data_IF_446849892767
#
_entry.id   IF_446849892767
#
_cell.length_a   1.000
_cell.length_b   1.000
_cell.length_c   1.000
_cell.angle_alpha   90.00
_cell.angle_beta   90.00
_cell.angle_gamma   90.00
#
_symmetry.space_group_name_H-M   'P 1'
#
loop_
_entity.id
_entity.type
_entity.pdbx_description
1 polymer ?
#
# COMPACT_ATOMS: atom_id res chain seq x y z
N UNK A 1 6.94 24.11 15.28
CA UNK A 1 5.07 23.42 14.40
C UNK A 1 6.09 23.21 12.72
N UNK A 2 5.30 22.69 11.75
CA UNK A 2 5.77 22.83 10.29
C UNK A 2 4.63 22.38 9.66
N UNK A 3 4.11 23.47 8.41
CA UNK A 3 3.74 23.12 7.53
C UNK A 3 4.12 22.43 6.18
N UNK A 4 3.64 21.47 5.32
CA UNK A 4 4.52 20.62 4.38
C UNK A 4 3.46 20.53 3.49
N UNK A 5 3.86 20.51 2.09
CA UNK A 5 2.93 20.17 0.66
C UNK A 5 3.40 18.85 0.59
N UNK A 6 2.49 17.81 0.33
CA UNK A 6 3.09 16.26 0.14
C UNK A 6 4.71 15.72 0.11
N UNK A 7 4.94 16.57 2.19
CA UNK A 7 6.13 16.15 2.42
C UNK A 7 7.29 16.88 2.14
N UNK A 8 6.93 17.67 0.95
CA UNK A 8 7.62 19.20 1.00
C UNK A 8 7.30 20.68 2.01
N UNK A 9 8.56 20.48 2.99
CA UNK A 9 8.50 21.83 4.04
C UNK A 9 8.18 22.91 2.95
N UNK A 10 7.13 23.92 4.05
CA UNK A 10 6.96 25.23 3.57
C UNK A 10 7.09 26.40 4.78
N UNK A 11 6.83 25.79 5.82
CA UNK A 11 7.01 26.96 6.49
C UNK A 11 7.24 26.24 8.04
N UNK A 12 8.17 27.11 8.50
CA UNK A 12 8.00 26.55 10.01
C UNK A 12 8.24 27.38 11.35
N UNK A 13 7.99 26.73 12.38
CA UNK A 13 8.41 27.81 13.66
C UNK A 13 8.37 27.60 14.99
N UNK A 14 8.85 27.66 16.26
CA UNK A 14 8.81 28.14 17.26
C UNK A 14 7.64 28.45 18.29
N UNK A 15 7.35 28.49 19.15
CA UNK A 15 6.89 28.94 19.93
C UNK A 15 7.10 28.47 21.06
N UNK A 16 7.48 29.20 22.82
CA UNK A 16 7.76 28.69 23.93
C UNK A 16 5.98 28.64 24.40
N UNK A 17 6.18 27.06 25.45
CA UNK A 17 5.15 27.12 25.93
C UNK A 17 4.97 27.54 27.60
N UNK A 18 3.91 28.09 27.38
CA UNK A 18 3.59 28.66 29.17
C UNK A 18 2.31 28.12 29.51
N UNK A 19 2.13 27.03 29.72
CA UNK A 19 0.94 26.32 30.24
C UNK A 19 0.70 26.26 31.83
N UNK A 20 -0.32 26.55 32.54
CA UNK A 20 -0.25 26.00 33.69
C UNK A 20 -0.95 24.74 34.38
N UNK A 21 -0.81 23.96 34.92
CA UNK A 21 -1.33 22.66 34.64
C UNK A 21 -2.97 22.83 34.86
N UNK A 22 -3.64 22.06 34.23
CA UNK A 22 -5.11 22.24 33.38
C UNK A 22 -5.20 23.25 32.82
N UNK A 23 -4.21 23.77 32.76
CA UNK A 23 -4.56 25.51 31.78
C UNK A 23 -4.85 25.08 30.43
N UNK A 24 -4.89 26.17 29.48
CA UNK A 24 -4.94 26.01 28.27
C UNK A 24 -3.62 27.40 27.32
N UNK A 25 -3.30 27.35 26.40
CA UNK A 25 -2.86 28.05 25.65
C UNK A 25 -3.07 28.47 23.94
N UNK A 26 -3.23 29.61 23.60
CA UNK A 26 -3.51 29.64 22.33
C UNK A 26 -2.67 30.09 21.40
N UNK A 27 -2.14 29.71 20.59
CA UNK A 27 -0.98 29.95 19.46
C UNK A 27 -1.79 30.22 18.21
N UNK A 28 -1.79 31.50 17.65
CA UNK A 28 -1.90 31.77 16.72
C UNK A 28 -0.92 31.63 15.39
N UNK A 29 -1.05 31.13 14.61
CA UNK A 29 -0.77 30.57 13.28
C UNK A 29 0.47 32.03 12.54
N UNK A 30 1.41 32.45 11.80
CA UNK A 30 1.16 33.63 11.25
C UNK A 30 0.44 33.24 10.03
N UNK A 31 0.15 33.78 8.71
CA UNK A 31 0.34 34.09 7.69
C UNK A 31 1.00 32.60 6.67
N UNK A 32 -0.05 31.56 6.79
CA UNK A 32 0.94 30.21 6.08
C UNK A 32 1.09 30.57 4.37
N UNK A 33 1.77 30.27 4.06
CA UNK A 33 1.94 30.18 2.53
C UNK A 33 0.99 29.06 1.47
N UNK A 34 0.12 29.83 0.77
CA UNK A 34 -0.54 29.21 -0.11
C UNK A 34 -0.02 28.69 -1.73
N UNK A 35 0.14 27.18 -1.54
CA UNK A 35 0.80 26.78 -2.89
C UNK A 35 -0.41 26.27 -3.81
N UNK A 36 0.25 27.33 -5.20
CA UNK A 36 -0.11 27.34 -6.09
C UNK A 36 -0.49 25.51 -7.25
N UNK A 37 0.34 24.73 -6.36
CA UNK A 37 0.87 23.40 -6.47
C UNK A 37 -0.38 22.46 -5.85
N UNK A 38 -1.23 21.30 -7.05
CA UNK A 38 -1.59 20.25 -6.22
C UNK A 38 -0.93 19.65 -5.15
N UNK A 39 -1.93 19.21 -4.50
CA UNK A 39 -1.70 18.81 -3.15
C UNK A 39 -2.22 18.73 -1.78
N UNK A 40 -1.97 17.69 -0.75
CA UNK A 40 -2.44 18.04 0.56
C UNK A 40 -1.57 18.53 1.75
N UNK A 41 -1.87 19.63 2.09
CA UNK A 41 -1.11 20.61 3.13
C UNK A 41 -1.57 19.98 4.38
N UNK A 42 -0.20 19.49 5.09
CA UNK A 42 -0.28 18.74 6.80
C UNK A 42 0.27 19.99 7.10
N UNK A 43 -0.12 19.91 8.29
CA UNK A 43 0.29 20.70 9.78
C UNK A 43 0.60 19.52 10.49
N UNK A 44 2.01 19.74 11.08
CA UNK A 44 2.77 18.81 12.21
C UNK A 44 2.82 19.48 13.39
N UNK A 45 2.89 19.48 14.48
CA UNK A 45 3.21 20.16 15.71
C UNK A 45 3.81 18.76 16.66
N UNK A 46 4.83 19.76 16.99
CA UNK A 46 5.76 18.57 18.39
C UNK A 46 5.95 19.30 19.32
N UNK A 47 5.97 18.57 20.42
CA UNK A 47 6.22 19.42 21.80
C UNK A 47 8.05 18.97 22.47
N UNK A 48 8.52 19.81 21.75
CA UNK A 48 10.06 19.49 22.49
C UNK A 48 10.69 19.84 24.03
N UNK A 49 11.55 19.02 24.86
CA UNK A 49 11.67 20.02 25.62
C UNK A 49 13.39 20.18 25.25
N UNK A 50 13.73 21.61 25.62
CA UNK A 50 14.95 22.09 25.13
C UNK A 50 15.97 21.85 25.85
N UNK A 51 16.05 21.48 27.63
CA UNK A 51 16.74 21.12 28.45
C UNK A 51 16.93 19.74 29.13
N UNK A 52 18.05 19.10 28.99
CA UNK A 52 18.39 17.60 29.40
C UNK A 52 17.22 17.58 30.92
N UNK A 53 17.14 16.75 31.13
CA UNK A 53 16.84 16.07 32.45
C UNK A 53 17.07 14.66 33.08
N UNK A 54 17.05 14.44 34.17
CA UNK A 54 17.82 13.60 34.67
C UNK A 54 16.83 11.93 33.99
N UNK A 55 15.75 11.98 33.00
CA UNK A 55 15.45 10.87 32.16
C UNK A 55 15.50 11.10 31.00
N UNK A 56 15.53 12.27 30.22
CA UNK A 56 15.50 12.66 28.99
C UNK A 56 16.59 13.70 28.72
N UNK A 57 16.87 13.34 27.12
CA UNK A 57 18.50 14.02 26.56
C UNK A 57 17.27 15.55 26.12
N UNK A 58 18.47 16.80 26.15
CA UNK A 58 18.01 17.95 25.68
C UNK A 58 17.41 17.66 23.67
N UNK A 59 16.24 17.92 23.53
CA UNK A 59 15.46 18.24 22.13
C UNK A 59 14.50 16.90 22.63
N UNK A 60 14.46 16.20 23.47
CA UNK A 60 13.46 14.93 23.56
C UNK A 60 11.92 15.56 23.08
N UNK A 61 11.49 14.72 22.20
CA UNK A 61 9.84 15.10 21.79
C UNK A 61 9.31 14.58 22.81
N UNK A 62 8.40 15.26 23.06
CA UNK A 62 7.18 14.47 24.37
C UNK A 62 5.55 14.30 24.21
N UNK A 63 5.34 15.18 22.96
CA UNK A 63 4.10 15.46 22.43
C UNK A 63 4.20 15.15 20.53
N UNK A 64 3.71 15.03 19.64
CA UNK A 64 2.77 15.19 18.41
C UNK A 64 1.83 14.98 18.26
N UNK A 65 1.26 16.13 17.10
CA UNK A 65 -0.24 15.97 16.48
C UNK A 65 0.24 16.66 14.89
N UNK A 66 -0.90 16.18 14.31
CA UNK A 66 -1.07 16.12 12.77
C UNK A 66 -2.16 16.23 12.00
N UNK A 67 -2.43 17.65 11.30
CA UNK A 67 -3.84 17.47 10.68
C UNK A 67 -3.47 18.00 9.42
N UNK A 68 -4.31 17.45 8.66
CA UNK A 68 -4.73 18.30 7.12
C UNK A 68 -5.36 19.42 6.87
N UNK A 69 -4.83 20.24 6.08
CA UNK A 69 -5.43 21.86 5.96
C UNK A 69 -5.62 21.70 4.97
N UNK A 70 -5.37 22.80 3.44
CA UNK A 70 -6.51 22.99 2.24
C UNK A 70 -5.35 21.65 1.57
N UNK A 71 -6.69 21.14 0.70
CA UNK A 71 -5.99 20.38 -0.02
C UNK A 71 -6.47 20.92 -1.80
N UNK A 72 -5.17 20.94 -2.53
CA UNK A 72 -5.43 21.20 -3.98
C UNK A 72 -5.72 20.40 -4.84
N UNK A 73 -6.65 20.00 -5.11
CA UNK A 73 -7.18 18.68 -6.16
C UNK A 73 -6.52 18.72 -7.55
N UNK A 74 -5.62 17.79 -7.90
CA UNK A 74 -5.08 18.17 -9.21
C UNK A 74 -6.34 18.22 -10.35
N UNK A 75 -5.99 19.19 -11.37
CA UNK A 75 -6.77 19.38 -12.42
C UNK A 75 -5.99 18.99 -13.62
N UNK A 76 -5.02 19.10 -13.44
CA UNK A 76 -4.63 18.96 -14.76
C UNK A 76 -4.35 17.52 -15.38
N UNK A 77 -4.41 17.64 -16.80
CA UNK A 77 -4.54 16.80 -17.32
C UNK A 77 -2.94 16.06 -17.59
N UNK A 78 -2.94 14.38 -17.55
CA UNK A 78 -1.54 13.82 -18.15
C UNK A 78 -1.17 14.48 -19.35
N UNK A 79 0.43 14.36 -19.58
CA UNK A 79 0.81 14.84 -21.39
C UNK A 79 0.59 14.03 -22.04
N UNK A 80 0.04 13.86 -23.06
CA UNK A 80 -0.54 13.42 -24.62
C UNK A 80 0.78 12.71 -24.71
N UNK A 81 0.40 10.90 -24.71
CA UNK A 81 1.63 10.32 -24.96
C UNK A 81 1.97 10.42 -26.68
N UNK A 82 3.85 10.39 -26.60
CA UNK A 82 3.68 10.03 -28.38
C UNK A 82 4.28 9.20 -28.46
N UNK A 83 4.08 7.90 -27.99
CA UNK A 83 3.96 6.54 -28.00
C UNK A 83 2.80 5.97 -28.04
N UNK A 84 2.68 4.14 -28.52
CA UNK A 84 1.55 3.59 -28.53
C UNK A 84 2.21 2.43 -28.05
N UNK A 85 1.51 1.66 -26.60
CA UNK A 85 2.10 0.41 -27.03
C UNK A 85 1.92 -0.27 -27.99
N UNK A 86 2.21 -1.81 -27.60
CA UNK A 86 2.18 -2.33 -29.00
C UNK A 86 1.65 -3.92 -28.08
N UNK A 87 0.58 -4.29 -28.57
CA UNK A 87 -0.10 -5.53 -28.02
C UNK A 87 0.63 -7.09 -28.84
N UNK A 88 0.95 -7.72 -28.65
CA UNK A 88 1.27 -8.78 -29.21
C UNK A 88 0.72 -10.34 -28.51
N UNK A 89 0.15 -10.88 -29.14
CA UNK A 89 -1.15 -11.84 -28.54
C UNK A 89 -0.84 -13.37 -29.21
N UNK A 90 -0.57 -14.44 -28.23
CA UNK A 90 -0.10 -15.56 -28.12
C UNK A 90 -0.85 -16.24 -27.67
N UNK A 91 -1.29 -17.62 -27.89
CA UNK A 91 -1.96 -18.77 -27.12
C UNK A 91 -1.75 -18.53 -25.82
N UNK A 92 -0.61 -18.46 -25.27
CA UNK A 92 0.13 -18.69 -23.82
C UNK A 92 -0.30 -17.13 -22.82
N UNK A 93 0.65 -15.92 -23.89
CA UNK A 93 0.34 -15.03 -23.46
C UNK A 93 -0.33 -13.52 -24.47
N UNK A 94 -0.28 -12.72 -23.55
CA UNK A 94 -0.54 -11.05 -24.02
C UNK A 94 0.88 -10.47 -23.54
N UNK A 95 1.44 -10.04 -24.40
CA UNK A 95 2.51 -9.57 -24.34
C UNK A 95 2.46 -7.94 -24.42
N UNK A 96 2.91 -7.09 -24.05
CA UNK A 96 2.71 -5.49 -24.01
C UNK A 96 3.92 -5.01 -24.19
N UNK A 97 4.86 -4.62 -25.35
CA UNK A 97 5.93 -3.99 -25.52
C UNK A 97 5.81 -2.19 -25.55
N UNK A 98 6.49 -1.43 -25.25
CA UNK A 98 6.85 0.12 -25.18
C UNK A 98 8.06 0.69 -25.02
N UNK A 99 8.85 1.28 -25.89
CA UNK A 99 10.66 1.10 -25.83
C UNK A 99 11.61 0.34 -25.18
N UNK A 100 11.69 0.23 -24.27
CA UNK A 100 12.60 -0.83 -23.39
C UNK A 100 11.86 -1.51 -22.46
N UNK A 101 10.34 -1.00 -22.45
CA UNK A 101 9.83 -1.86 -21.43
C UNK A 101 8.61 -3.12 -21.58
N UNK A 102 8.57 -4.17 -20.89
CA UNK A 102 7.66 -5.60 -21.62
C UNK A 102 6.64 -5.83 -20.03
N UNK A 103 5.47 -5.86 -20.55
CA UNK A 103 4.90 -6.30 -19.53
C UNK A 103 4.41 -8.14 -20.34
N UNK A 104 4.31 -8.89 -19.66
CA UNK A 104 3.12 -10.59 -20.30
C UNK A 104 2.69 -10.97 -19.41
N UNK A 105 1.65 -10.88 -19.56
CA UNK A 105 0.31 -11.59 -19.03
C UNK A 105 -0.08 -12.74 -19.60
N UNK A 106 -0.10 -14.03 -18.58
CA UNK A 106 -0.13 -15.27 -18.84
C UNK A 106 -1.89 -15.33 -19.29
N UNK A 107 -2.19 -15.99 -20.46
CA UNK A 107 -3.64 -16.45 -20.42
C UNK A 107 -4.45 -17.54 -19.85
N UNK A 108 -3.42 -18.91 -19.29
CA UNK A 108 -4.02 -19.42 -18.82
C UNK A 108 -4.49 -19.36 -17.10
N UNK A 109 -3.27 -18.23 -16.79
CA UNK A 109 -3.74 -17.94 -15.15
C UNK A 109 -4.24 -16.62 -14.98
N UNK A 110 -4.27 -16.24 -15.88
CA UNK A 110 -4.93 -14.74 -15.94
C UNK A 110 -3.89 -13.07 -15.32
N UNK A 111 -2.49 -14.08 -14.66
CA UNK A 111 -2.27 -13.16 -14.32
C UNK A 111 -0.69 -12.37 -14.61
N UNK A 112 -0.57 -10.94 -14.47
CA UNK A 112 1.31 -10.71 -14.69
C UNK A 112 2.05 -11.56 -14.28
N UNK A 113 2.66 -12.40 -15.57
CA UNK A 113 3.75 -13.17 -15.08
C UNK A 113 4.96 -13.05 -14.94
N UNK A 114 5.18 -11.92 -15.67
CA UNK A 114 6.70 -10.83 -15.91
C UNK A 114 6.59 -9.81 -16.74
N UNK A 115 7.44 -8.69 -16.08
CA UNK A 115 7.73 -7.58 -16.73
C UNK A 115 9.20 -7.64 -16.71
N UNK A 116 9.88 -5.99 -17.76
CA UNK A 116 11.07 -6.06 -18.54
C UNK A 116 11.31 -4.33 -18.30
N UNK A 117 12.21 -4.47 -18.39
CA UNK A 117 13.21 -3.37 -18.39
C UNK A 117 14.79 -3.41 -18.59
N UNK A 118 14.39 -3.35 -20.22
CA UNK A 118 15.57 -3.97 -21.31
C UNK A 118 15.58 -5.15 -21.00
N UNK A 119 16.85 -6.06 -20.46
CA UNK A 119 16.70 -7.01 -20.72
C UNK A 119 16.49 -7.88 -19.53
N UNK A 120 16.35 -6.83 -18.22
CA UNK A 120 16.35 -7.68 -16.86
C UNK A 120 14.89 -7.67 -16.50
N UNK A 121 14.67 -9.01 -16.50
CA UNK A 121 13.22 -10.14 -15.63
C UNK A 121 13.00 -8.97 -14.13
N UNK A 122 11.93 -8.42 -14.02
CA UNK A 122 11.43 -8.13 -12.80
C UNK A 122 10.80 -8.54 -11.56
N UNK A 123 10.54 -9.58 -11.90
CA UNK A 123 9.43 -10.48 -11.43
C UNK A 123 10.26 -11.66 -11.17
N UNK A 124 10.08 -12.51 -9.59
CA UNK A 124 10.52 -13.57 -9.52
C UNK A 124 9.33 -14.66 -8.91
N UNK A 125 8.12 -14.25 -8.92
CA UNK A 125 6.98 -14.44 -8.97
C UNK A 125 5.78 -14.15 -9.65
N UNK A 126 4.75 -14.42 -10.12
CA UNK A 126 3.36 -13.41 -10.82
C UNK A 126 2.75 -12.81 -9.61
N UNK A 127 2.56 -11.41 -10.11
CA UNK A 127 1.23 -10.36 -9.55
C UNK A 127 -0.36 -11.27 -9.38
N UNK A 128 -0.48 -11.17 -8.49
CA UNK A 128 -1.37 -12.25 -7.64
C UNK A 128 -2.28 -11.53 -6.51
N UNK A 129 -3.71 -11.79 -6.44
CA UNK A 129 -4.37 -11.31 -5.58
C UNK A 129 -4.09 -12.19 -4.03
N UNK A 130 -3.86 -11.66 -2.86
CA UNK A 130 -4.03 -11.90 -1.35
C UNK A 130 -5.16 -11.69 -1.00
N UNK A 131 -5.57 -12.69 -0.41
CA UNK A 131 -6.93 -12.26 1.10
C UNK A 131 -6.32 -12.63 1.99
N UNK A 132 -5.57 -13.60 2.61
CA UNK A 132 -4.87 -14.18 3.58
C UNK A 132 -3.69 -13.17 4.06
N UNK A 133 -3.40 -13.45 5.77
CA UNK A 133 -1.60 -12.77 5.92
C UNK A 133 -1.45 -14.14 7.09
N UNK A 134 0.25 -14.52 7.18
CA UNK A 134 0.80 -14.84 8.03
C UNK A 134 -0.03 -14.24 9.95
N UNK A 135 -0.89 -15.55 10.51
CA UNK A 135 -1.23 -14.85 11.41
C UNK A 135 -0.71 -14.46 12.63
N UNK A 136 -0.88 -13.20 13.31
CA UNK A 136 -0.47 -12.86 14.59
C UNK A 136 -0.76 -13.66 15.17
N UNK A 137 -0.41 -13.40 16.59
CA UNK A 137 -0.61 -13.76 17.67
C UNK A 137 -2.02 -13.83 18.46
N UNK A 138 -2.50 -12.22 18.25
CA UNK A 138 -4.03 -12.32 17.86
C UNK A 138 -4.98 -13.12 17.28
N UNK A 139 -4.74 -13.61 16.43
CA UNK A 139 -5.42 -14.08 15.24
C UNK A 139 -5.53 -15.61 15.89
N UNK A 140 -4.37 -15.83 16.32
CA UNK A 140 -3.99 -17.44 16.77
C UNK A 140 -4.38 -17.80 18.38
N UNK A 141 -4.30 -16.90 19.35
CA UNK A 141 -5.57 -16.79 20.40
C UNK A 141 -4.61 -17.26 20.85
N UNK A 142 -5.73 -18.40 21.61
CA UNK A 142 -5.03 -20.12 22.52
C UNK A 142 -5.07 -20.79 21.43
N UNK A 143 -5.61 -21.23 20.53
CA UNK A 143 -5.73 -22.10 19.82
C UNK A 143 -4.35 -22.95 19.16
N UNK A 144 -4.14 -24.20 19.69
CA UNK A 144 -3.20 -24.86 19.67
C UNK A 144 -3.38 -26.14 18.19
N UNK A 145 -2.45 -27.05 18.10
CA UNK A 145 -2.28 -28.03 17.03
C UNK A 145 -3.56 -29.57 17.71
N UNK A 146 -3.20 -29.37 18.80
CA UNK A 146 -3.98 -30.46 20.27
C UNK A 146 -5.35 -29.93 20.25
N UNK A 147 -5.35 -28.48 20.45
CA UNK A 147 -6.94 -28.26 20.77
C UNK A 147 -7.18 -26.83 20.73
N UNK A 148 -7.60 -27.37 19.16
CA UNK A 148 -7.99 -25.96 18.27
C UNK A 148 -9.21 -24.99 18.96
N UNK A 149 -9.43 -23.87 18.84
CA UNK A 149 -10.17 -23.03 19.28
C UNK A 149 -10.93 -22.57 17.97
N UNK A 150 -11.99 -22.86 17.45
CA UNK A 150 -12.40 -22.87 16.47
C UNK A 150 -13.11 -21.24 16.22
N UNK A 151 -12.99 -20.33 17.76
CA UNK A 151 -13.03 -19.05 16.97
C UNK A 151 -12.03 -18.13 17.08
N UNK A 152 -11.20 -18.60 17.00
CA UNK A 152 -9.97 -17.82 16.80
C UNK A 152 -10.03 -17.20 15.33
N UNK A 153 -9.47 -16.45 14.78
CA UNK A 153 -9.33 -15.86 13.26
C UNK A 153 -8.66 -16.77 12.82
N UNK A 154 -7.74 -17.37 12.64
CA UNK A 154 -6.49 -18.46 12.19
C UNK A 154 -7.57 -19.59 11.62
N UNK A 155 -8.17 -20.24 12.39
CA UNK A 155 -9.23 -21.44 12.34
C UNK A 155 -10.15 -20.88 12.15
N UNK A 156 -11.07 -19.83 11.65
CA UNK A 156 -12.24 -19.55 10.60
C UNK A 156 -11.74 -19.02 9.41
N UNK A 157 -10.79 -18.94 8.86
CA UNK A 157 -9.72 -18.73 7.83
C UNK A 157 -9.63 -20.14 7.39
N UNK A 158 -8.50 -20.70 8.22
CA UNK A 158 -8.59 -22.31 7.65
C UNK A 158 -9.85 -23.02 7.51
N UNK A 159 -10.48 -23.29 8.59
CA UNK A 159 -11.91 -23.98 7.96
C UNK A 159 -12.63 -23.75 6.86
N UNK A 160 -12.55 -21.67 6.62
CA UNK A 160 -13.15 -21.63 5.42
C UNK A 160 -12.24 -21.49 4.28
N UNK A 161 -11.40 -22.20 4.02
CA UNK A 161 -10.15 -22.52 3.11
C UNK A 161 -9.50 -21.34 2.05
N UNK A 162 -9.63 -20.23 3.20
CA UNK A 162 -8.78 -19.12 2.97
C UNK A 162 -7.31 -19.57 2.17
N UNK A 163 -6.81 -20.18 2.97
CA UNK A 163 -5.22 -20.60 2.65
C UNK A 163 -5.19 -21.85 1.70
N UNK A 164 -5.75 -22.43 1.15
CA UNK A 164 -6.45 -23.46 0.33
C UNK A 164 -6.93 -23.01 -0.74
N UNK A 165 -7.55 -22.35 -0.85
CA UNK A 165 -8.69 -21.40 -1.93
C UNK A 165 -7.64 -21.31 -3.28
N UNK A 166 -8.02 -21.93 -4.40
CA UNK A 166 -7.79 -22.11 -5.69
C UNK A 166 -8.16 -20.69 -6.59
N UNK A 167 -7.32 -19.61 -7.24
CA UNK A 167 -7.58 -19.04 -8.19
C UNK A 167 -8.09 -19.78 -9.50
N UNK A 168 -9.40 -19.79 -9.73
CA UNK A 168 -9.91 -20.13 -11.72
C UNK A 168 -10.06 -19.08 -11.87
N UNK A 169 -9.73 -19.20 -13.30
CA UNK A 169 -9.53 -18.05 -14.12
C UNK A 169 -11.11 -18.05 -14.88
N UNK A 170 -11.92 -17.08 -14.93
CA UNK A 170 -13.15 -16.77 -15.58
C UNK A 170 -12.87 -15.83 -16.54
N UNK A 171 -12.28 -15.00 -16.67
CA UNK A 171 -12.07 -14.18 -18.05
C UNK A 171 -10.69 -13.75 -17.84
N UNK A 172 -9.82 -14.42 -19.55
CA UNK A 172 -8.54 -12.88 -19.87
C UNK A 172 -8.91 -12.11 -20.75
N UNK A 173 -8.71 -11.31 -21.28
CA UNK A 173 -9.03 -10.56 -22.77
C UNK A 173 -8.43 -9.39 -23.03
N UNK A 174 -7.63 -8.97 -23.46
CA UNK A 174 -7.09 -7.89 -24.29
C UNK A 174 -7.82 -7.08 -25.79
N UNK A 175 -7.45 -6.13 -25.08
CA UNK A 175 -7.87 -4.52 -26.33
C UNK A 175 -7.34 -3.94 -26.57
N UNK A 176 -6.85 -3.75 -27.66
CA UNK A 176 -5.98 -2.49 -27.88
C UNK A 176 -6.96 -0.92 -27.79
N UNK A 177 -6.63 0.13 -27.35
CA UNK A 177 -7.08 1.11 -27.63
C UNK A 177 -6.25 2.23 -28.32
N UNK A 178 -6.89 3.72 -28.41
CA UNK A 178 -6.26 4.75 -29.41
C UNK A 178 -4.96 5.25 -28.55
N UNK A 179 -4.48 5.00 -27.29
CA UNK A 179 -3.49 5.53 -26.44
C UNK A 179 -2.61 4.73 -25.91
N UNK A 180 -3.45 3.21 -25.71
CA UNK A 180 -2.78 2.25 -24.78
C UNK A 180 -3.75 0.93 -25.43
N UNK A 181 -2.72 -0.17 -23.89
CA UNK A 181 -3.38 -1.23 -24.53
C UNK A 181 -4.35 -1.85 -22.89
N UNK A 182 -5.35 -2.42 -22.54
CA UNK A 182 -6.05 -2.59 -21.97
C UNK A 182 -6.20 -4.41 -21.83
N UNK A 183 -5.49 -5.35 -20.70
CA UNK A 183 -6.23 -6.20 -20.25
C UNK A 183 -6.93 -6.27 -18.77
N UNK A 184 -7.96 -7.14 -19.70
CA UNK A 184 -9.52 -7.61 -18.41
C UNK A 184 -9.33 -9.25 -18.04
N UNK A 185 -9.50 -9.12 -16.65
CA UNK A 185 -9.35 -10.15 -15.60
C UNK A 185 -10.70 -10.25 -14.82
N UNK A 186 -10.76 -11.90 -15.03
CA UNK A 186 -12.03 -12.28 -13.49
C UNK A 186 -11.34 -13.14 -13.00
N UNK A 187 -11.28 -13.60 -11.89
CA UNK A 187 -11.25 -14.92 -11.28
C UNK A 187 -11.54 -14.83 -9.97
N UNK A 188 -12.24 -16.28 -9.54
CA UNK A 188 -13.00 -16.41 -8.47
C UNK A 188 -11.79 -17.45 -7.92
N UNK A 189 -11.82 -17.38 -6.59
CA UNK A 189 -11.15 -18.44 -5.44
C UNK A 189 -12.16 -19.55 -4.74
N UNK A 190 -11.86 -20.29 -5.09
CA UNK A 190 -12.69 -21.61 -4.67
C UNK A 190 -12.11 -22.80 -3.83
N UNK A 191 -12.97 -22.79 -2.26
CA UNK A 191 -12.47 -24.00 -1.50
C UNK A 191 -13.84 -25.18 -2.05
N UNK A 192 -13.39 -26.14 -2.34
CA UNK A 192 -14.80 -27.49 -1.83
C UNK A 192 -15.92 -26.86 -2.51
N UNK A 193 -16.32 -26.29 -3.74
CA UNK A 193 -17.21 -25.65 -4.22
C UNK A 193 -17.80 -24.93 -4.24
N UNK A 194 -17.35 -24.08 -3.28
CA UNK A 194 -17.56 -22.72 -2.50
C UNK A 194 -16.85 -21.55 -3.14
N UNK A 195 -17.49 -20.74 -3.94
CA UNK A 195 -16.58 -19.16 -3.99
C UNK A 195 -16.58 -18.41 -2.99
N UNK A 196 -15.07 -17.93 -2.58
CA UNK A 196 -15.19 -16.41 -1.62
C UNK A 196 -15.24 -15.75 -2.13
N UNK A 197 -13.83 -15.50 -2.78
CA UNK A 197 -13.94 -14.04 -3.52
C UNK A 197 -13.74 -13.81 -4.86
N UNK A 198 -14.52 -13.18 -5.75
CA UNK A 198 -14.55 -12.94 -6.81
C UNK A 198 -13.64 -11.81 -7.16
N UNK A 199 -12.31 -11.69 -7.89
CA UNK A 199 -11.50 -10.30 -8.52
C UNK A 199 -11.97 -10.28 -9.87
N UNK A 200 -12.19 -8.67 -10.09
CA UNK A 200 -12.09 -8.36 -11.38
C UNK A 200 -11.38 -7.08 -11.34
N UNK A 201 -10.35 -7.45 -12.76
CA UNK A 201 -9.02 -6.41 -12.98
C UNK A 201 -9.22 -5.47 -14.68
N UNK A 202 -8.85 -4.66 -14.72
CA UNK A 202 -7.84 -4.15 -15.63
C UNK A 202 -6.55 -3.41 -15.49
N UNK A 203 -5.72 -3.88 -16.27
CA UNK A 203 -4.23 -3.33 -16.60
C UNK A 203 -4.59 -2.58 -17.98
N UNK A 204 -4.47 -1.19 -17.61
CA UNK A 204 -4.48 -0.21 -19.01
C UNK A 204 -2.81 0.32 -18.55
N UNK A 205 -2.13 0.20 -19.85
CA UNK A 205 -0.33 0.47 -20.26
C UNK A 205 -0.97 1.07 -21.26
N UNK A 206 0.11 2.39 -20.77
CA UNK A 206 -0.37 3.77 -21.78
C UNK A 206 0.74 3.64 -22.34
N UNK A 207 0.87 4.97 -23.55
CA UNK A 207 1.90 5.64 -23.88
C UNK A 207 3.31 6.04 -23.26
N UNK A 208 2.80 6.36 -22.18
CA UNK A 208 3.67 6.96 -20.94
C UNK A 208 4.57 5.66 -20.36
N UNK A 209 4.30 4.37 -20.54
CA UNK A 209 4.53 3.31 -20.24
C UNK A 209 4.18 3.58 -18.51
N UNK A 210 3.08 3.86 -17.73
CA UNK A 210 2.81 3.95 -16.90
C UNK A 210 1.50 2.68 -17.17
N UNK A 211 1.30 1.67 -15.93
CA UNK A 211 0.19 0.89 -15.73
C UNK A 211 -0.54 0.79 -14.75
N UNK A 212 -1.74 1.21 -15.20
CA UNK A 212 -2.92 1.31 -13.99
C UNK A 212 -3.71 0.24 -13.78
N UNK A 213 -3.57 -0.04 -12.37
CA UNK A 213 -4.40 -1.40 -12.38
C UNK A 213 -5.34 -0.97 -11.42
N UNK A 214 -6.53 -1.68 -12.01
CA UNK A 214 -8.10 -1.06 -11.19
C UNK A 214 -8.55 -2.82 -10.65
N UNK A 215 -8.92 -2.55 -9.36
CA UNK A 215 -9.37 -3.77 -8.83
C UNK A 215 -10.61 -4.14 -7.92
N UNK A 216 -11.43 -4.82 -8.36
CA UNK A 216 -12.68 -4.44 -7.85
C UNK A 216 -13.07 -5.94 -7.13
N UNK A 217 -13.21 -5.95 -5.78
CA UNK A 217 -13.25 -7.52 -5.20
C UNK A 217 -14.76 -7.75 -4.98
N UNK A 218 -15.71 -8.68 -4.79
CA UNK A 218 -16.55 -9.28 -4.89
C UNK A 218 -16.12 -10.62 -3.01
N UNK A 219 -16.42 -10.12 -1.98
CA UNK A 219 -16.54 -11.30 -0.95
C UNK A 219 -17.94 -11.86 -1.19
N UNK A 220 -17.86 -13.22 -0.25
CA UNK A 220 -18.99 -13.55 -0.22
C UNK A 220 -19.47 -13.83 1.17
N UNK A 221 -21.00 -12.99 1.23
CA UNK A 221 -20.90 -12.71 2.98
C UNK A 221 -21.22 -13.67 4.20
N UNK A 222 -21.10 -15.04 3.33
CA UNK A 222 -20.80 -16.07 3.98
C UNK A 222 -19.62 -16.64 4.94
N UNK A 223 -18.72 -16.20 4.38
CA UNK A 223 -17.09 -16.46 4.58
C UNK A 223 -17.00 -15.69 5.69
N UNK A 224 -15.92 -15.98 6.76
CA UNK A 224 -15.43 -15.09 7.49
C UNK A 224 -14.82 -13.93 6.41
N UNK A 225 -14.41 -12.78 7.17
CA UNK A 225 -14.01 -11.48 6.56
C UNK A 225 -12.38 -11.64 6.17
N UNK A 226 -11.63 -11.37 5.29
CA UNK A 226 -10.01 -11.86 5.10
C UNK A 226 -9.47 -11.14 5.80
N UNK A 227 -8.67 -11.47 5.96
CA UNK A 227 -7.74 -10.62 7.02
C UNK A 227 -6.92 -9.48 6.03
N UNK A 228 -6.97 -9.21 4.61
CA UNK A 228 -6.42 -8.49 3.31
C UNK A 228 -7.25 -8.58 2.44
N UNK A 229 -7.34 -7.25 1.55
CA UNK A 229 -7.98 -7.49 0.24
C UNK A 229 -6.55 -6.51 -0.43
N UNK A 230 -5.56 -7.26 -1.59
CA UNK A 230 -4.28 -6.76 -1.87
C UNK A 230 -3.58 -7.66 -3.05
N UNK A 231 -2.51 -7.25 -3.43
CA UNK A 231 -1.86 -8.13 -4.75
C UNK A 231 -0.51 -8.06 -4.03
N UNK A 232 -0.04 -9.41 -3.84
CA UNK A 232 1.24 -9.65 -3.64
C UNK A 232 2.46 -9.66 -5.07
N UNK A 233 3.35 -9.61 -5.18
CA UNK A 233 4.63 -10.71 -6.12
C UNK A 233 5.86 -10.32 -5.29
N UNK A 234 6.88 -11.37 -6.00
CA UNK A 234 8.29 -11.33 -5.12
C UNK A 234 8.95 -10.43 -6.50
N UNK A 235 9.36 -9.47 -6.08
CA UNK A 235 10.70 -9.02 -7.06
C UNK A 235 11.44 -9.24 -7.00
N UNK A 236 12.55 -9.26 -8.09
CA UNK A 236 13.59 -9.66 -8.44
C UNK A 236 14.72 -8.79 -7.53
N UNK A 237 14.22 -7.25 -7.56
CA UNK A 237 15.26 -6.71 -7.37
C UNK A 237 15.53 -6.74 -5.82
N UNK A 238 16.47 -6.34 -5.00
CA UNK A 238 17.00 -5.90 -3.21
C UNK A 238 17.51 -4.61 -3.63
N UNK A 239 16.74 -3.79 -2.78
CA UNK A 239 17.52 -2.38 -3.09
C UNK A 239 17.63 -1.80 -1.23
N UNK A 240 18.38 -1.37 -0.97
CA UNK A 240 18.84 -0.95 0.17
C UNK A 240 18.00 -0.23 0.76
N UNK A 241 17.10 0.49 0.56
CA UNK A 241 16.34 1.72 0.71
C UNK A 241 14.76 1.59 -0.26
N UNK A 242 13.83 2.29 1.12
CA UNK A 242 12.19 1.67 0.71
C UNK A 242 11.75 3.61 0.98
N UNK A 243 11.74 4.32 0.16
CA UNK A 243 10.67 5.63 0.02
C UNK A 243 9.59 5.24 -0.28
N UNK A 244 8.37 6.08 0.49
CA UNK A 244 7.12 6.31 0.40
C UNK A 244 7.02 7.70 0.87
N UNK A 245 5.85 8.12 0.44
CA UNK A 245 4.46 8.87 0.80
C UNK A 245 3.77 8.35 1.70
N UNK A 246 3.64 8.77 2.98
CA UNK A 246 2.41 7.91 4.07
C UNK A 246 2.76 8.06 5.59
N UNK A 247 1.65 7.13 6.06
CA UNK A 247 1.75 7.49 7.50
C UNK A 247 3.52 6.55 7.53
N UNK A 248 4.40 7.11 8.99
CA UNK A 248 5.70 6.53 9.38
C UNK A 248 6.04 6.95 10.55
N UNK A 249 6.89 7.03 10.92
CA UNK A 249 8.47 6.12 9.98
C UNK A 249 8.19 4.76 10.31
N UNK A 250 7.45 4.37 11.46
CA UNK A 250 7.35 2.78 11.88
C UNK A 250 6.19 1.89 11.55
N UNK A 251 5.90 0.95 11.74
CA UNK A 251 4.75 -0.35 11.59
C UNK A 251 3.67 0.44 12.03
N UNK A 252 2.66 0.18 10.92
CA UNK A 252 1.35 0.69 11.76
C UNK A 252 0.16 -0.24 10.70
N UNK A 253 -0.74 -0.04 11.55
CA UNK A 253 -2.37 -0.68 11.25
C UNK A 253 -3.48 -0.19 10.88
N UNK A 254 -4.22 -0.15 10.59
CA UNK A 254 -5.83 0.65 10.44
C UNK A 254 -6.06 1.16 11.95
N UNK A 255 -5.91 0.16 13.25
CA UNK A 255 -6.15 0.03 14.55
C UNK A 255 -5.23 0.67 14.80
N UNK A 256 -4.05 1.04 14.39
CA UNK A 256 -2.56 0.93 15.59
C UNK A 256 -1.63 2.18 14.85
N UNK A 257 -1.97 3.55 14.39
CA UNK A 257 -1.39 4.46 13.54
C UNK A 257 -1.70 5.49 13.76
N UNK A 258 -2.40 5.99 14.93
CA UNK A 258 -2.24 7.56 15.40
C UNK A 258 -1.26 8.00 15.71
N UNK A 259 -0.11 7.28 16.19
CA UNK A 259 1.23 8.01 16.37
C UNK A 259 2.17 8.00 14.86
N UNK A 260 1.60 7.30 13.83
CA UNK A 260 2.42 7.42 12.54
C UNK A 260 1.72 9.42 12.37
N UNK A 261 2.70 9.70 11.52
CA UNK A 261 2.50 11.28 10.69
C UNK A 261 2.47 10.63 8.87
N UNK A 262 1.80 11.68 8.41
CA UNK A 262 1.46 11.50 6.87
C UNK A 262 2.91 12.10 6.90
N UNK A 263 4.19 11.72 6.08
CA UNK A 263 5.43 12.31 5.74
C UNK A 263 6.18 11.66 4.51
N UNK A 264 6.75 12.39 3.91
CA UNK A 264 7.87 11.76 3.01
C UNK A 264 9.04 10.95 3.73
N UNK A 265 9.02 9.31 3.55
CA UNK A 265 9.94 8.74 4.61
C UNK A 265 10.96 7.90 3.90
N UNK A 266 12.07 8.16 4.19
CA UNK A 266 12.96 7.39 4.29
C UNK A 266 13.97 6.15 4.46
N UNK A 267 13.62 5.20 4.60
CA UNK A 267 14.38 4.58 5.74
C UNK A 267 15.10 2.65 5.03
N UNK A 268 16.30 2.45 5.55
CA UNK A 268 16.88 1.23 5.02
C UNK A 268 15.45 0.11 4.98
N UNK A 269 15.63 -1.21 4.17
CA UNK A 269 15.04 -2.50 3.71
C UNK A 269 14.55 -3.01 4.81
N UNK A 270 15.68 -3.29 5.80
CA UNK A 270 16.01 -3.89 7.35
C UNK A 270 14.91 -3.33 8.52
N UNK A 271 14.28 -1.87 8.33
CA UNK A 271 13.55 -1.04 8.85
C UNK A 271 11.99 -1.29 9.00
N UNK A 272 11.84 -2.08 7.64
CA UNK A 272 10.61 -2.44 6.80
C UNK A 272 10.17 -3.65 7.11
N UNK A 273 11.14 -4.36 8.16
CA UNK A 273 10.65 -5.44 9.03
C UNK A 273 10.80 -5.55 10.26
N UNK A 274 9.77 -5.97 11.18
CA UNK A 274 9.29 -5.88 12.93
C UNK A 274 10.14 -7.49 13.20
N UNK A 275 11.10 -6.99 14.18
CA UNK A 275 11.60 -8.68 14.55
C UNK A 275 10.75 -9.10 15.52
N UNK A 276 9.53 -9.26 15.16
CA UNK A 276 8.70 -10.55 16.34
C UNK A 276 9.46 -11.43 16.71
N UNK A 277 10.00 -11.69 17.83
CA UNK A 277 10.24 -12.89 18.21
C UNK A 277 9.31 -14.61 17.99
N UNK A 278 8.01 -13.86 17.98
CA UNK A 278 7.36 -14.98 17.02
C UNK A 278 6.84 -14.32 15.84
N UNK A 279 7.36 -15.14 14.53
CA UNK A 279 7.29 -14.34 12.98
C UNK A 279 5.56 -14.26 12.59
N UNK A 280 5.34 -13.32 12.56
CA UNK A 280 4.31 -12.97 11.66
C UNK A 280 4.04 -12.21 10.86
N UNK A 281 2.26 -11.57 9.78
CA UNK A 281 2.56 -10.63 9.47
C UNK A 281 3.30 -9.44 10.59
N UNK A 282 3.78 -8.27 9.46
CA UNK A 282 4.89 -7.06 10.30
C UNK A 282 4.54 -6.09 8.84
#
# INVERSE_FOLDING_TARGET
>A
WMVALDGKPLASGEVPLDVAPQGKQLIELPELPQPESAGQLWFTVRVVQPNATAWSEAGHISAWQQWRLAENLSVTLPAASHAIPHLTTSEMDFCIELGNKRWQFNRQSGFLSQMWIGDKKQLLTPLRDQFTRAPLDNDIGVSEATRIDPNAWVERWKAAGHYQAEAALLQCTADTLADAVLITTAHAWQHQGKTLFISRKTYRIDGSGQMAITVDVEVASDTPHPARIGLNCQLAQVAERVNWLGLGPQENYPDRLTAACFDRWDLPLSDMYTPYVFPSEN
#
